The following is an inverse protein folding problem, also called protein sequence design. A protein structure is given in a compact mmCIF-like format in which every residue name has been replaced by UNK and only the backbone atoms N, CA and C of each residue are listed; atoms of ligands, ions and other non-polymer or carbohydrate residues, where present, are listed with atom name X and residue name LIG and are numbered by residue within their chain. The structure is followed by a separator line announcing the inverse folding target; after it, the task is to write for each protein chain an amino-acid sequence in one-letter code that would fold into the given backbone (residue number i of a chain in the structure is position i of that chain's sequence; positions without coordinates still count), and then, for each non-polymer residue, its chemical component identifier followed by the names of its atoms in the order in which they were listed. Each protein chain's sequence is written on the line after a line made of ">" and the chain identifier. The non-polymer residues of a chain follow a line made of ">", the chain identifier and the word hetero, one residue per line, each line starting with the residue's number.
data_IF_565811641402
#
_entry.id   IF_565811641402
#
_cell.length_a   1.000
_cell.length_b   1.000
_cell.length_c   1.000
_cell.angle_alpha   90.00
_cell.angle_beta   90.00
_cell.angle_gamma   90.00
#
_symmetry.space_group_name_H-M   'P 1'
#
loop_
_entity.id
_entity.type
_entity.pdbx_description
1 polymer ?
#
# COMPACT_ATOMS: atom_id res chain seq x y z
N UNK A 1 -8.32 -10.16 -2.46
CA UNK A 1 -6.67 -10.29 -1.59
C UNK A 1 -6.07 -9.65 -1.93
N UNK A 2 -5.79 -8.97 -1.25
CA UNK A 2 -4.20 -8.02 -2.15
C UNK A 2 -3.24 -8.75 -1.45
N UNK A 3 -2.33 -8.62 -2.91
CA UNK A 3 -1.00 -9.50 -3.73
C UNK A 3 0.04 -9.13 -3.15
N UNK A 4 1.17 -9.06 -3.39
CA UNK A 4 2.41 -8.95 -3.79
C UNK A 4 2.53 -8.43 -2.05
N UNK A 5 2.64 -8.54 -0.54
CA UNK A 5 2.17 -7.97 0.72
C UNK A 5 3.73 -8.06 0.93
N UNK A 6 4.18 -6.52 1.31
CA UNK A 6 5.11 -6.50 1.96
C UNK A 6 5.52 -5.84 3.03
N UNK A 7 5.66 -6.71 4.55
CA UNK A 7 6.08 -5.59 5.66
C UNK A 7 7.66 -5.50 5.86
N UNK A 8 7.50 -4.27 5.80
CA UNK A 8 8.73 -3.71 5.87
C UNK A 8 9.70 -3.92 7.23
N UNK A 9 8.94 -4.36 8.42
CA UNK A 9 9.63 -4.51 9.51
C UNK A 9 9.86 -5.83 9.72
N UNK A 10 9.62 -6.57 8.52
CA UNK A 10 10.29 -8.22 7.85
C UNK A 10 11.16 -8.29 7.61
N UNK A 11 11.72 -7.19 7.44
CA UNK A 11 12.81 -7.30 6.50
C UNK A 11 13.74 -5.81 6.40
N UNK A 12 13.65 -5.27 7.44
CA UNK A 12 14.64 -4.28 8.04
C UNK A 12 14.44 -4.42 10.21
N UNK A 13 15.92 -4.47 10.17
CA UNK A 13 15.63 -4.74 11.55
C UNK A 13 15.47 -3.36 12.38
N UNK A 14 16.15 -2.35 12.05
CA UNK A 14 15.83 -0.91 12.21
C UNK A 14 14.72 -0.48 11.87
N UNK A 15 13.67 -0.61 11.29
CA UNK A 15 12.39 -0.29 10.86
C UNK A 15 11.51 -1.64 12.30
N UNK A 16 11.86 -2.74 12.62
CA UNK A 16 11.51 -3.23 13.49
C UNK A 16 11.28 -3.39 15.07
N UNK A 17 12.19 -2.43 15.27
CA UNK A 17 13.01 -1.58 16.47
C UNK A 17 12.58 -0.20 16.75
N UNK A 18 11.57 0.02 15.56
CA UNK A 18 10.97 1.41 15.58
C UNK A 18 9.41 1.58 15.76
N UNK A 19 8.50 2.15 16.51
CA UNK A 19 7.03 2.34 16.57
C UNK A 19 6.47 2.23 15.67
N UNK A 20 6.74 1.90 14.20
CA UNK A 20 6.28 2.25 13.42
C UNK A 20 5.88 1.04 12.64
N UNK A 21 4.78 0.84 11.55
CA UNK A 21 4.26 -0.20 11.09
C UNK A 21 4.52 0.13 9.54
N UNK A 22 5.20 -0.38 8.71
CA UNK A 22 5.45 0.16 7.16
C UNK A 22 5.13 -1.02 6.34
N UNK A 23 3.93 -0.89 5.61
CA UNK A 23 3.60 -2.26 4.58
C UNK A 23 3.50 -1.53 3.36
N UNK A 24 3.62 -2.38 2.49
CA UNK A 24 3.51 -2.42 0.78
C UNK A 24 2.14 -3.45 0.23
N UNK A 25 1.21 -3.05 -0.63
CA UNK A 25 0.70 -4.55 -1.21
C UNK A 25 -0.20 -4.04 -2.51
N UNK A 26 -0.34 -4.74 -3.83
CA UNK A 26 -1.09 -4.47 -4.72
C UNK A 26 -2.32 -4.85 -4.91
N UNK A 27 -2.98 -4.19 -5.44
CA UNK A 27 -4.69 -4.58 -5.64
C UNK A 27 -5.19 -4.54 -6.83
N UNK A 28 -6.38 -4.82 -7.33
CA UNK A 28 -7.10 -4.91 -8.31
C UNK A 28 -7.81 -3.67 -8.26
N UNK A 29 -8.43 -2.95 -9.40
CA UNK A 29 -9.41 -2.17 -9.26
C UNK A 29 -10.37 -2.28 -8.09
N UNK A 30 -11.40 -4.03 -8.12
CA UNK A 30 -12.13 -4.27 -7.57
C UNK A 30 -12.33 -4.39 -5.84
N UNK A 31 -10.62 -4.51 -5.74
CA UNK A 31 -10.01 -5.31 -4.15
C UNK A 31 -10.12 -3.58 -3.69
N UNK A 32 -9.09 -2.96 -4.29
CA UNK A 32 -9.29 -0.94 -3.81
C UNK A 32 -10.69 -0.64 -3.22
N UNK A 33 -11.64 -0.94 -4.59
CA UNK A 33 -12.93 -0.61 -4.01
C UNK A 33 -13.73 -1.42 -2.90
N UNK A 34 -13.32 -2.30 -2.48
CA UNK A 34 -13.65 -3.30 -1.32
C UNK A 34 -12.93 -2.30 0.08
N UNK A 35 -11.58 -2.28 -0.40
CA UNK A 35 -10.64 -1.65 0.81
C UNK A 35 -11.75 -0.04 1.11
N UNK A 36 -11.78 0.56 0.00
CA UNK A 36 -12.73 1.70 0.27
C UNK A 36 -13.66 2.09 0.89
N UNK A 37 -14.14 0.62 0.73
CA UNK A 37 -15.49 0.25 1.52
C UNK A 37 -15.87 0.17 3.18
N UNK A 38 -14.54 -0.90 3.31
CA UNK A 38 -14.17 -1.07 4.43
C UNK A 38 -12.73 -1.58 4.70
N UNK A 39 -12.00 -0.16 5.11
CA UNK A 39 -10.64 -0.61 4.91
C UNK A 39 -10.15 -1.47 6.38
N UNK A 40 -10.51 -1.26 7.44
CA UNK A 40 -10.09 -2.31 8.24
C UNK A 40 -10.59 -3.92 8.35
N UNK A 41 -11.47 -4.13 7.79
CA UNK A 41 -11.64 -5.41 7.59
C UNK A 41 -10.77 -5.72 6.24
N UNK A 42 -10.37 -4.76 5.17
CA UNK A 42 -9.26 -5.38 4.47
C UNK A 42 -8.03 -5.33 4.95
N UNK A 43 -7.56 -4.16 5.77
CA UNK A 43 -6.62 -4.39 6.66
C UNK A 43 -6.35 -6.02 7.40
N UNK A 44 -7.00 -5.86 8.21
CA UNK A 44 -7.17 -7.84 8.77
C UNK A 44 -7.10 -8.79 8.08
N UNK A 45 -7.10 -8.63 7.07
CA UNK A 45 -7.08 -9.74 5.86
C UNK A 45 -5.57 -9.99 5.19
N UNK A 46 -4.56 -8.74 5.72
CA UNK A 46 -3.14 -8.98 5.57
C UNK A 46 -3.32 -8.81 6.78
N UNK A 47 -3.35 -9.38 7.62
CA UNK A 47 -2.63 -9.32 9.45
C UNK A 47 -2.28 -8.11 10.07
N UNK A 48 -2.87 -6.94 9.48
CA UNK A 48 -2.76 -5.79 10.17
C UNK A 48 -4.05 -5.46 10.67
N UNK A 49 -3.65 -5.84 11.96
CA UNK A 49 -4.98 -5.83 13.06
C UNK A 49 -4.48 -4.49 14.01
N UNK A 50 -5.89 -3.34 13.43
CA UNK A 50 -5.54 -2.04 14.57
C UNK A 50 -6.90 -2.07 15.41
N UNK A 51 -6.09 -1.30 16.47
CA UNK A 51 -7.13 -0.96 17.65
C UNK A 51 -8.54 -0.47 17.15
N UNK A 52 -9.74 -0.72 17.71
CA UNK A 52 -10.72 -0.16 17.98
C UNK A 52 -10.77 1.44 17.41
N UNK A 53 -9.76 1.93 18.56
CA UNK A 53 -9.53 3.74 18.68
C UNK A 53 -9.19 4.21 17.29
N UNK A 54 -7.59 3.46 16.64
CA UNK A 54 -7.46 3.78 15.64
C UNK A 54 -7.77 4.42 14.57
N UNK A 55 -7.89 5.26 13.60
CA UNK A 55 -8.52 6.08 13.40
C UNK A 55 -7.75 5.78 11.48
N UNK A 56 -8.45 4.88 10.61
CA UNK A 56 -7.72 5.16 9.17
C UNK A 56 -8.01 6.33 8.51
N UNK A 57 -6.86 6.73 7.64
CA UNK A 57 -6.80 7.91 6.87
C UNK A 57 -6.41 7.47 5.34
N UNK A 58 -7.18 7.65 4.17
CA UNK A 58 -6.91 6.71 3.16
C UNK A 58 -6.89 8.21 2.37
N UNK A 59 -5.49 8.64 1.15
CA UNK A 59 -5.56 8.75 0.11
C UNK A 59 -5.23 8.22 -0.89
N UNK A 60 -6.04 8.74 -2.39
CA UNK A 60 -5.52 8.05 -3.60
C UNK A 60 -5.26 9.15 -4.58
N UNK A 61 -4.15 8.66 -4.64
CA UNK A 61 -2.90 9.77 -5.49
C UNK A 61 -3.56 9.15 -7.12
N UNK A 62 -3.31 10.41 -8.04
CA UNK A 62 -3.68 10.82 -9.34
C UNK A 62 -4.98 9.94 -9.71
N UNK A 63 -6.07 9.99 -8.63
CA UNK A 63 -7.56 9.89 -8.83
C UNK A 63 -8.06 9.59 -9.96
N UNK A 64 -7.90 10.89 -11.03
CA UNK A 64 -8.71 11.27 -12.38
C UNK A 64 -7.94 10.14 -13.17
N UNK A 65 -6.55 9.84 -13.24
CA UNK A 65 -6.13 8.55 -14.28
C UNK A 65 -6.55 7.74 -14.42
N UNK A 66 -7.03 7.67 -12.79
CA UNK A 66 -7.62 5.48 -12.09
C UNK A 66 -8.74 5.78 -12.79
N UNK A 67 -9.71 6.87 -12.18
CA UNK A 67 -11.13 6.68 -12.79
C UNK A 67 -11.62 6.71 -14.09
N UNK A 68 -10.76 7.31 -14.91
CA UNK A 68 -10.38 7.10 -16.39
C UNK A 68 -10.10 6.26 -16.89
N UNK A 69 -9.57 4.81 -16.36
CA UNK A 69 -8.99 3.78 -17.09
C UNK A 69 -9.61 2.71 -16.36
N UNK A 70 -10.83 2.91 -15.11
CA UNK A 70 -11.27 1.85 -14.59
C UNK A 70 -13.14 2.20 -14.49
N UNK A 71 -13.59 2.97 -15.24
CA UNK A 71 -14.69 3.33 -15.09
C UNK A 71 -14.89 3.78 -13.53
N UNK A 72 -14.68 4.34 -13.13
CA UNK A 72 -14.93 4.58 -11.61
C UNK A 72 -14.57 3.44 -10.62
N UNK A 73 -13.54 2.47 -10.51
CA UNK A 73 -13.03 1.72 -9.93
C UNK A 73 -14.32 0.61 -10.68
N UNK A 74 -15.06 0.26 -11.15
CA UNK A 74 -16.12 -0.76 -11.89
C UNK A 74 -15.67 -1.11 -12.54
N UNK A 75 -14.55 -1.31 -13.27
CA UNK A 75 -14.26 -2.10 -14.00
C UNK A 75 -13.96 -3.64 -13.63
N UNK A 76 -13.91 -4.37 -14.48
CA UNK A 76 -13.51 -6.07 -13.98
C UNK A 76 -12.56 -5.76 -14.12
N UNK A 77 -12.06 -6.91 -13.25
CA UNK A 77 -10.56 -7.56 -12.53
C UNK A 77 -9.40 -7.60 -13.59
N UNK A 78 -9.97 -7.91 -15.43
CA UNK A 78 -9.20 -8.70 -16.27
C UNK A 78 -8.01 -7.42 -16.96
N UNK A 79 -8.51 -5.89 -16.46
CA UNK A 79 -7.61 -4.91 -17.00
C UNK A 79 -6.10 -4.76 -16.45
N UNK A 80 -5.17 -4.21 -17.55
CA UNK A 80 -3.79 -3.95 -16.99
C UNK A 80 -3.51 -3.24 -16.30
N UNK A 81 -4.42 -2.72 -15.20
CA UNK A 81 -3.93 -1.73 -13.96
C UNK A 81 -3.78 -2.26 -12.48
N UNK A 82 -3.04 -1.98 -11.68
CA UNK A 82 -2.30 -2.54 -10.44
C UNK A 82 -2.58 -1.17 -9.94
N UNK A 83 -3.15 -1.28 -8.34
CA UNK A 83 -3.76 -0.37 -7.80
C UNK A 83 -2.36 -0.52 -6.11
N UNK A 84 -0.86 0.03 -6.30
CA UNK A 84 -0.36 -0.05 -5.33
C UNK A 84 -0.87 0.71 -4.11
N UNK A 85 -0.72 -0.35 -2.32
CA UNK A 85 -1.40 0.44 -1.66
C UNK A 85 0.23 0.66 -0.76
N UNK A 86 0.18 1.95 0.00
CA UNK A 86 1.21 1.78 1.24
C UNK A 86 0.90 1.74 2.46
N UNK A 87 0.98 1.33 3.29
CA UNK A 87 0.36 1.51 4.77
C UNK A 87 1.45 1.50 5.78
N UNK A 88 0.90 2.97 6.47
CA UNK A 88 1.95 3.17 7.51
C UNK A 88 1.23 3.58 8.90
N UNK A 89 1.33 3.05 10.00
CA UNK A 89 0.94 3.54 11.55
C UNK A 89 2.11 3.39 12.37
N UNK A 90 1.76 4.41 13.26
CA UNK A 90 2.65 4.33 15.00
C UNK A 90 2.30 3.95 15.85
N UNK A 91 2.64 2.58 16.80
CA UNK A 91 1.80 2.67 18.07
C UNK A 91 1.90 3.16 18.86
N UNK A 92 2.32 4.85 18.76
CA UNK A 92 2.42 6.10 19.45
C UNK A 92 1.47 6.66 19.28
N UNK A 93 0.76 6.56 18.03
CA UNK A 93 0.08 7.56 17.48
C UNK A 93 -1.76 6.84 17.20
N UNK A 94 -2.77 7.09 17.32
CA UNK A 94 -4.29 6.35 17.05
C UNK A 94 -4.16 6.79 15.58
N UNK A 95 -3.38 6.88 14.76
CA UNK A 95 -3.71 6.22 13.42
C UNK A 95 -2.78 5.29 12.23
N UNK A 96 -3.50 4.83 11.31
CA UNK A 96 -2.99 4.28 10.58
C UNK A 96 -3.68 5.05 9.17
N UNK A 97 -2.50 5.65 8.40
CA UNK A 97 -2.55 6.12 6.68
C UNK A 97 -2.06 5.16 5.63
N UNK A 98 -3.30 5.21 4.66
CA UNK A 98 -2.96 4.16 3.23
C UNK A 98 -3.02 5.81 2.08
N UNK A 99 -1.78 5.43 1.47
CA UNK A 99 -1.67 5.88 0.02
C UNK A 99 -2.19 4.35 -1.16
N UNK A 100 -2.90 5.11 -1.56
CA UNK A 100 -2.92 4.40 -3.22
C UNK A 100 -2.85 5.28 -4.27
N UNK A 101 -1.99 4.03 -4.98
CA UNK A 101 -1.53 5.19 -6.60
C UNK A 101 -1.73 3.87 -7.57
N UNK A 102 -2.20 4.50 -8.58
CA UNK A 102 -2.22 3.70 -9.87
C UNK A 102 -1.79 3.63 -11.31
N UNK A 103 -1.29 2.61 -11.45
CA UNK A 103 -0.36 2.40 -13.26
C UNK A 103 -0.91 1.15 -13.74
N UNK A 104 -0.36 1.01 -15.04
CA UNK A 104 -0.12 -0.51 -15.94
C UNK A 104 0.75 -0.65 -15.48
N UNK A 105 0.54 -2.30 -15.35
CA UNK A 105 1.68 -3.61 -15.27
C UNK A 105 2.74 -3.30 -16.47
N UNK A 106 2.46 -2.35 -17.51
CA UNK A 106 3.58 -2.34 -18.50
C UNK A 106 4.36 -0.96 -18.44
N UNK A 107 4.19 -0.83 -16.88
CA UNK A 107 5.33 0.66 -16.36
C UNK A 107 6.22 0.25 -15.65
N UNK A 108 6.53 -0.91 -14.86
CA UNK A 108 6.80 -2.15 -13.83
C UNK A 108 8.02 -1.91 -14.84
N UNK A 109 9.04 -1.39 -13.95
CA UNK A 109 10.85 -1.73 -14.42
C UNK A 109 11.29 -0.95 -15.22
N UNK A 110 10.26 0.18 -16.06
CA UNK A 110 10.75 1.10 -16.60
C UNK A 110 11.74 2.46 -16.56
N UNK A 111 11.18 2.82 -15.31
CA UNK A 111 11.99 3.76 -13.98
C UNK A 111 12.82 3.17 -13.35
N UNK A 112 13.91 3.61 -13.54
CA UNK A 112 14.87 2.83 -11.95
C UNK A 112 15.48 4.00 -11.68
N UNK A 113 15.40 4.19 -10.11
CA UNK A 113 15.24 4.48 -8.74
C UNK A 113 17.25 4.73 -8.67
N UNK A 114 17.46 5.63 -8.30
CA UNK A 114 18.59 6.22 -7.46
C UNK A 114 18.77 5.97 -5.92
N UNK A 115 19.42 4.65 -5.88
CA UNK A 115 19.31 3.82 -4.07
C UNK A 115 19.84 4.92 -3.45
N UNK A 116 19.95 6.07 -2.19
CA UNK A 116 20.64 6.15 -1.18
C UNK A 116 21.91 5.26 -0.49
N UNK A 117 21.51 3.57 -0.90
CA UNK A 117 22.65 3.06 -0.27
C UNK A 117 22.68 1.52 -1.26
N UNK A 118 23.01 0.93 -1.57
CA UNK A 118 23.32 -0.85 -2.00
C UNK A 118 22.21 -2.11 -1.35
N UNK A 119 21.69 -2.26 -2.18
CA UNK A 119 20.74 -3.25 -2.20
C UNK A 119 20.96 -4.35 -0.97
N UNK A 120 22.32 -4.86 -0.90
CA UNK A 120 22.80 -5.29 0.40
C UNK A 120 22.97 -4.80 1.55
N UNK A 121 23.40 -3.25 1.26
CA UNK A 121 23.52 -2.27 2.68
C UNK A 121 22.02 -1.89 3.10
N UNK A 122 22.28 -2.12 4.79
CA UNK A 122 20.70 -2.37 5.25
C UNK A 122 20.29 -0.45 5.42
N UNK A 123 22.00 0.38 5.82
CA UNK A 123 21.51 1.22 6.69
C UNK A 123 23.12 2.72 6.35
N UNK A 124 22.94 3.63 5.75
CA UNK A 124 23.87 4.69 6.18
C UNK A 124 24.53 5.43 7.24
N UNK A 125 25.48 5.26 7.47
CA UNK A 125 25.96 5.71 8.89
C UNK A 125 26.46 7.01 8.37
#
# INVERSE_FOLDING_TARGET
>A
MPRSIVDFSAISPIIKDEPFFLHFWESTPSEALEFMKNPRAELAKMGIELPPDCRVETTIENHDWLAARTNNFTRADDGPIIICGTGGGNVAKAYYKVSFYAHEKSEVGKYKKQLLHSESERERK
#
